data_IF_973238139576
#
_entry.id   IF_973238139576
#
_cell.length_a   1.000
_cell.length_b   1.000
_cell.length_c   1.000
_cell.angle_alpha   90.00
_cell.angle_beta   90.00
_cell.angle_gamma   90.00
#
_symmetry.space_group_name_H-M   'P 1'
#
loop_
_entity.id
_entity.type
_entity.pdbx_description
1 polymer ?
#
# COMPACT_ATOMS: atom_id res chain seq x y z
N UNK A 1 6.08 -12.37 15.27
CA UNK A 1 6.25 -10.76 14.87
C UNK A 1 4.52 -10.73 15.41
N UNK A 2 4.40 -9.35 16.18
CA UNK A 2 2.83 -8.93 16.38
C UNK A 2 2.31 -7.70 15.75
N UNK A 3 1.73 -6.77 15.32
CA UNK A 3 1.15 -5.82 14.77
C UNK A 3 2.30 -4.82 14.82
N UNK A 4 2.31 -4.28 16.31
CA UNK A 4 3.24 -3.23 16.19
C UNK A 4 4.40 -3.26 15.95
N UNK A 5 5.35 -4.31 16.02
CA UNK A 5 6.51 -4.83 15.71
C UNK A 5 6.55 -4.76 14.35
N UNK A 6 5.63 -5.64 13.15
CA UNK A 6 5.45 -5.68 12.20
C UNK A 6 5.33 -3.88 11.37
N UNK A 7 4.34 -3.43 11.92
CA UNK A 7 4.41 -1.86 11.63
C UNK A 7 6.12 -0.61 11.40
N UNK A 8 6.40 -1.11 12.91
CA UNK A 8 7.73 -0.52 13.40
C UNK A 8 8.57 -1.06 12.57
N UNK A 9 9.20 -2.11 12.29
CA UNK A 9 10.24 -2.88 11.68
C UNK A 9 9.93 -2.71 10.20
N UNK A 10 9.09 -2.44 9.53
CA UNK A 10 9.11 -3.04 7.94
C UNK A 10 7.60 -2.35 7.55
N UNK A 11 6.95 -1.49 7.56
CA UNK A 11 6.20 -0.15 6.94
C UNK A 11 6.63 0.98 7.55
N UNK A 12 6.78 1.30 8.86
CA UNK A 12 7.30 2.39 9.01
C UNK A 12 8.44 2.89 8.25
N UNK A 13 9.28 2.48 8.24
CA UNK A 13 10.54 3.33 7.21
C UNK A 13 10.15 3.48 5.74
N UNK A 14 9.38 2.88 5.28
CA UNK A 14 8.30 2.93 3.95
C UNK A 14 7.26 4.21 4.30
N UNK A 15 7.43 5.07 4.77
CA UNK A 15 6.48 6.34 5.60
C UNK A 15 6.63 7.27 4.97
N UNK A 16 5.75 7.86 4.25
CA UNK A 16 6.05 9.56 3.84
C UNK A 16 5.97 10.34 5.42
N UNK A 17 6.62 11.81 5.25
CA UNK A 17 6.43 12.52 6.42
C UNK A 17 5.05 12.82 6.89
N UNK A 18 4.05 12.60 6.13
CA UNK A 18 2.41 12.89 6.02
C UNK A 18 1.93 11.35 6.94
N UNK A 19 2.73 10.42 6.80
CA UNK A 19 2.56 9.40 7.68
C UNK A 19 3.15 9.31 9.36
N UNK A 20 3.73 10.61 9.76
CA UNK A 20 3.65 10.22 10.67
C UNK A 20 4.49 9.63 11.85
N UNK A 21 5.09 8.85 11.09
CA UNK A 21 5.82 7.16 11.28
C UNK A 21 5.04 6.49 11.65
N UNK A 22 3.69 6.28 11.03
CA UNK A 22 2.48 5.54 11.62
C UNK A 22 2.60 5.12 12.92
N UNK A 23 2.71 6.22 13.64
CA UNK A 23 2.52 6.18 15.54
C UNK A 23 1.26 6.85 15.62
N UNK A 24 0.67 7.88 14.79
CA UNK A 24 -0.85 8.20 14.81
C UNK A 24 -2.26 7.70 14.00
N UNK A 25 -2.97 7.64 14.67
CA UNK A 25 -3.80 7.11 14.27
C UNK A 25 -4.82 7.57 12.97
N UNK A 26 -4.31 8.61 11.99
CA UNK A 26 -4.49 9.23 10.96
C UNK A 26 -2.81 9.30 10.07
N UNK A 27 -2.93 9.95 8.84
CA UNK A 27 -2.63 10.55 8.41
C UNK A 27 -2.54 11.77 7.61
N UNK A 28 -1.86 12.93 7.69
CA UNK A 28 -1.63 14.21 6.53
C UNK A 28 -1.14 13.94 5.13
N UNK A 29 -2.16 14.62 4.57
CA UNK A 29 -2.20 14.65 3.24
C UNK A 29 -2.03 16.20 2.77
N UNK A 30 -1.07 17.21 2.09
CA UNK A 30 -1.69 18.29 1.67
C UNK A 30 -1.71 18.22 0.53
N UNK A 31 -2.68 18.81 -0.14
CA UNK A 31 -3.03 18.81 -1.71
C UNK A 31 -2.59 19.67 -1.91
N UNK A 32 -1.80 19.94 -3.95
CA UNK A 32 -1.61 20.74 -4.27
C UNK A 32 -2.68 21.71 -4.66
N UNK A 33 -3.16 23.19 -4.39
CA UNK A 33 -3.95 24.21 -4.99
C UNK A 33 -4.65 23.58 -6.31
N UNK A 34 -3.56 23.69 -7.58
CA UNK A 34 -3.91 23.19 -9.00
C UNK A 34 -4.12 21.88 -9.36
N UNK A 35 -4.37 21.56 -8.58
CA UNK A 35 -4.64 19.12 -7.95
C UNK A 35 -5.53 18.98 -8.01
N UNK A 36 -6.24 17.98 -8.64
CA UNK A 36 -7.34 17.23 -8.28
C UNK A 36 -6.68 15.87 -7.64
N UNK A 37 -7.13 15.21 -7.19
CA UNK A 37 -7.17 14.26 -6.27
C UNK A 37 -7.29 12.91 -6.84
N UNK A 38 -6.74 12.05 -7.02
CA UNK A 38 -7.29 10.60 -7.53
C UNK A 38 -6.99 9.62 -6.82
N UNK A 39 -8.20 8.64 -6.52
CA UNK A 39 -8.35 7.61 -5.69
C UNK A 39 -8.51 6.40 -6.63
N UNK A 40 -7.59 5.21 -6.10
CA UNK A 40 -8.09 3.76 -6.52
C UNK A 40 -7.85 2.98 -5.66
N UNK A 41 -8.76 1.71 -5.48
CA UNK A 41 -8.36 1.19 -4.38
C UNK A 41 -8.61 -0.33 -4.94
N UNK A 42 -7.53 -1.39 -4.39
CA UNK A 42 -7.94 -3.10 -5.17
C UNK A 42 -7.56 -3.79 -3.71
N UNK A 43 -8.36 -4.83 -3.49
CA UNK A 43 -7.93 -5.56 -2.42
C UNK A 43 -7.45 -6.90 -3.07
N UNK A 44 -6.76 -7.78 -2.32
CA UNK A 44 -6.52 -9.50 -3.15
C UNK A 44 -6.83 -10.29 -2.04
N UNK A 45 -7.37 -11.31 -2.53
CA UNK A 45 -7.66 -12.76 -1.40
C UNK A 45 -6.75 -13.61 -1.97
N UNK A 46 -6.04 -14.29 -0.68
CA UNK A 46 -5.34 -15.66 -0.59
C UNK A 46 -6.48 -16.33 -1.48
N UNK A 47 -6.05 -17.21 -2.56
CA UNK A 47 -6.77 -18.02 -3.34
C UNK A 47 -7.49 -17.84 -4.19
N UNK A 48 -7.47 -16.67 -4.57
CA UNK A 48 -8.81 -16.17 -5.21
C UNK A 48 -7.84 -14.88 -6.22
N UNK A 49 -6.79 -14.50 -5.79
CA UNK A 49 -6.59 -13.16 -6.88
C UNK A 49 -4.88 -13.63 -6.61
N UNK A 50 -3.88 -14.84 -5.87
CA UNK A 50 -2.76 -14.99 -5.33
C UNK A 50 -2.90 -16.72 -5.19
N UNK A 51 -2.05 -16.95 -5.03
CA UNK A 51 -1.71 -18.99 -4.59
C UNK A 51 -1.18 -18.37 -2.88
N UNK A 52 -1.53 -19.31 -2.33
CA UNK A 52 -1.10 -19.35 -0.72
C UNK A 52 -0.05 -19.40 -0.49
N UNK A 53 1.54 -20.09 -1.58
CA UNK A 53 2.23 -20.08 -1.69
C UNK A 53 3.08 -18.71 -2.14
N UNK A 54 2.73 -18.22 -2.90
CA UNK A 54 2.85 -16.58 -4.14
C UNK A 54 3.62 -15.99 -2.48
N UNK A 55 4.94 -15.54 -3.16
CA UNK A 55 6.05 -14.63 -2.25
C UNK A 55 4.93 -13.58 -1.72
N UNK A 56 5.50 -13.09 -0.64
CA UNK A 56 5.08 -11.74 0.31
C UNK A 56 5.68 -10.27 -0.82
N UNK A 57 6.60 -10.51 -1.17
CA UNK A 57 7.51 -9.75 -2.56
C UNK A 57 6.51 -9.77 -3.48
N UNK A 58 6.35 -10.69 -4.24
CA UNK A 58 5.29 -10.92 -5.73
C UNK A 58 4.16 -10.43 -5.16
N UNK A 59 3.29 -10.50 -4.18
CA UNK A 59 2.06 -9.97 -3.47
C UNK A 59 1.99 -8.67 -3.55
N UNK A 60 2.83 -7.99 -2.81
CA UNK A 60 2.94 -6.71 -2.43
C UNK A 60 3.21 -5.79 -3.97
N UNK A 61 3.86 -6.25 -4.57
CA UNK A 61 4.46 -5.56 -5.78
C UNK A 61 3.83 -5.70 -6.84
N UNK A 62 2.57 -6.57 -6.93
CA UNK A 62 1.44 -6.90 -8.04
C UNK A 62 0.35 -6.32 -7.45
N UNK A 63 0.37 -5.61 -5.71
CA UNK A 63 -0.81 -4.73 -5.22
C UNK A 63 -1.02 -3.45 -5.45
N UNK A 64 0.31 -2.72 -5.50
CA UNK A 64 0.71 -2.02 -5.75
C UNK A 64 0.53 -1.44 -7.36
N UNK A 65 1.01 -2.14 -8.36
CA UNK A 65 1.31 -2.30 -9.72
C UNK A 65 0.05 -1.95 -10.19
N UNK A 66 -0.88 -3.01 -9.95
CA UNK A 66 -2.34 -2.59 -10.44
C UNK A 66 -2.45 -1.94 -9.93
N UNK A 67 -2.41 -1.13 -8.80
CA UNK A 67 -3.40 0.40 -8.30
C UNK A 67 -2.89 1.60 -9.19
N UNK A 68 -1.62 1.15 -9.74
CA UNK A 68 -1.22 2.18 -10.54
C UNK A 68 -1.33 2.40 -11.83
N UNK A 69 -1.38 1.30 -12.38
CA UNK A 69 -2.29 0.97 -13.62
C UNK A 69 -3.10 1.65 -13.92
N UNK A 70 -4.23 1.78 -12.73
CA UNK A 70 -5.57 2.56 -12.70
C UNK A 70 -5.00 3.88 -12.74
N UNK A 71 -4.39 4.26 -11.75
CA UNK A 71 -4.11 5.84 -11.73
C UNK A 71 -3.46 6.47 -13.09
N UNK A 72 -3.10 5.39 -13.89
CA UNK A 72 -2.13 5.90 -14.80
C UNK A 72 -3.16 6.00 -16.15
N UNK A 73 -3.90 5.21 -16.11
CA UNK A 73 -5.32 5.33 -17.20
C UNK A 73 -5.96 6.50 -17.20
N UNK A 74 -5.97 7.36 -15.69
CA UNK A 74 -6.28 8.40 -16.06
C UNK A 74 -5.60 9.30 -15.70
N UNK A 75 -4.65 9.83 -15.70
CA UNK A 75 -3.31 10.32 -16.20
C UNK A 75 -3.06 10.69 -14.78
N UNK A 76 -3.18 10.05 -14.00
CA UNK A 76 -2.74 10.40 -12.96
C UNK A 76 -1.49 9.98 -12.25
N UNK A 77 -0.41 11.07 -11.31
CA UNK A 77 0.90 11.10 -10.78
C UNK A 77 0.79 10.60 -9.67
N UNK A 78 0.94 8.76 -8.77
CA UNK A 78 1.05 8.78 -7.33
C UNK A 78 1.95 9.79 -6.62
N UNK A 79 0.93 9.75 -5.62
CA UNK A 79 1.81 10.92 -4.56
C UNK A 79 1.39 9.86 -3.20
N UNK A 80 0.78 8.52 -2.79
CA UNK A 80 0.59 8.00 -1.97
C UNK A 80 0.19 6.66 -1.99
N UNK A 81 -0.57 6.32 -0.72
CA UNK A 81 -1.03 4.97 -0.41
C UNK A 81 -1.50 4.50 0.87
N UNK A 82 -2.57 4.49 1.35
CA UNK A 82 -2.89 3.68 2.42
C UNK A 82 -2.58 1.53 2.25
N UNK A 83 -2.58 1.47 3.68
CA UNK A 83 -2.48 -0.04 3.30
C UNK A 83 -3.31 -0.54 4.41
N UNK A 84 -3.57 -2.00 4.01
CA UNK A 84 -4.74 -2.44 4.83
C UNK A 84 -4.20 -3.88 4.62
N UNK A 85 -3.77 -4.78 5.62
CA UNK A 85 -3.34 -6.02 6.27
C UNK A 85 -3.77 -6.90 6.91
N UNK A 86 -4.48 -7.99 6.69
CA UNK A 86 -5.40 -9.59 7.58
C UNK A 86 -4.37 -10.97 7.13
N UNK A 87 -3.45 -11.07 8.36
CA UNK A 87 -2.41 -11.86 8.32
C UNK A 87 -3.09 -13.37 9.12
N UNK A 88 -2.77 -14.35 8.90
CA UNK A 88 -2.69 -15.38 9.54
C UNK A 88 -1.72 -14.96 10.83
N UNK A 89 -2.13 -15.85 12.25
CA UNK A 89 -0.99 -15.71 13.45
C UNK A 89 0.06 -16.22 12.75
N UNK A 90 0.11 -17.31 12.14
CA UNK A 90 1.02 -18.44 11.61
C UNK A 90 2.03 -17.53 10.42
N UNK A 91 1.73 -16.60 10.55
CA UNK A 91 2.50 -15.44 9.34
C UNK A 91 3.61 -15.50 9.78
N UNK A 92 5.00 -15.74 8.92
CA UNK A 92 6.55 -15.63 9.63
C UNK A 92 7.06 -14.38 9.02
N UNK A 93 8.50 -14.24 9.88
CA UNK A 93 9.39 -12.50 9.44
C UNK A 93 9.78 -12.76 8.15
N UNK A 94 10.15 -13.80 7.40
CA UNK A 94 10.85 -13.99 6.03
C UNK A 94 9.44 -13.34 5.18
N UNK A 95 8.12 -13.90 5.52
CA UNK A 95 6.72 -13.28 4.54
C UNK A 95 6.87 -11.70 5.02
N UNK A 96 7.06 -11.18 5.82
CA UNK A 96 7.12 -9.78 6.38
C UNK A 96 8.01 -9.21 5.75
N UNK A 97 9.20 -9.63 5.43
CA UNK A 97 10.85 -8.98 5.46
C UNK A 97 10.43 -9.02 3.56
N UNK A 98 9.55 -9.98 3.26
CA UNK A 98 9.69 -10.29 1.35
C UNK A 98 8.30 -9.23 0.72
N UNK A 99 7.64 -8.93 1.40
CA UNK A 99 6.08 -8.25 1.67
C UNK A 99 6.47 -6.81 1.81
N UNK A 100 7.52 -6.70 2.67
CA UNK A 100 8.17 -4.54 2.53
C UNK A 100 9.37 -4.60 1.69
N UNK A 101 9.78 -5.50 1.18
CA UNK A 101 10.68 -5.49 0.05
C UNK A 101 9.57 -5.10 -1.27
N UNK A 102 9.19 -5.57 -1.10
CA UNK A 102 8.15 -5.33 -2.61
C UNK A 102 7.37 -4.39 -2.99
N UNK A 103 7.21 -3.79 -1.53
CA UNK A 103 6.22 -2.32 -1.59
C UNK A 103 7.43 -1.51 -1.70
N UNK A 104 8.71 -1.38 -1.02
CA UNK A 104 10.04 -0.20 -1.04
C UNK A 104 10.07 -0.30 -2.50
N UNK A 105 10.71 -1.47 -3.57
CA UNK A 105 11.31 -1.88 -4.69
C UNK A 105 10.07 -0.40 -5.50
N UNK A 106 8.51 -1.20 -5.43
CA UNK A 106 7.39 -0.30 -6.41
C UNK A 106 7.90 1.58 -5.73
N UNK A 107 8.10 1.75 -4.19
CA UNK A 107 7.65 3.35 -4.12
C UNK A 107 8.74 3.56 -4.70
N UNK A 108 9.93 3.27 -4.53
CA UNK A 108 11.66 3.76 -5.22
C UNK A 108 11.44 3.84 -6.66
N UNK A 109 10.78 3.29 -7.56
CA UNK A 109 10.62 3.26 -8.96
C UNK A 109 9.76 4.16 -9.32
N UNK A 110 8.45 4.62 -8.90
CA UNK A 110 6.98 5.24 -8.76
C UNK A 110 7.21 6.75 -7.91
N UNK A 111 8.16 6.82 -7.08
CA UNK A 111 8.65 8.09 -6.13
C UNK A 111 7.09 8.76 -5.13
N UNK A 112 6.94 7.59 -4.62
CA UNK A 112 5.80 7.73 -3.50
C UNK A 112 5.35 6.57 -2.96
N UNK A 113 5.12 7.33 -1.26
CA UNK A 113 5.51 6.53 -0.10
C UNK A 113 4.00 6.28 0.81
N UNK A 114 3.91 5.41 1.44
CA UNK A 114 3.43 4.98 2.71
C UNK A 114 2.86 5.89 3.41
N UNK A 115 1.31 6.15 3.89
CA UNK A 115 0.66 7.37 4.83
C UNK A 115 0.65 6.55 6.10
N UNK A 116 -0.32 5.31 6.03
CA UNK A 116 -1.05 4.70 6.72
C UNK A 116 -1.59 3.71 6.11
N UNK A 117 -2.01 2.96 7.69
CA UNK A 117 -3.25 1.79 7.08
C UNK A 117 -4.12 1.02 8.42
N UNK A 118 -4.01 0.05 7.82
CA UNK A 118 -4.59 -1.05 8.95
C UNK A 118 -4.09 -2.25 9.08
N UNK A 119 -3.19 -3.17 10.10
CA UNK A 119 -2.91 -4.92 10.67
C UNK A 119 -3.65 -5.29 11.35
N UNK A 120 -4.38 -6.24 10.75
CA UNK A 120 -5.43 -7.27 11.94
C UNK A 120 -4.89 -8.56 11.82
N UNK A 121 -4.78 -9.22 12.66
CA UNK A 121 -4.55 -10.97 12.47
C UNK A 121 -6.05 -11.77 11.97
N UNK A 122 -6.21 -12.55 11.06
CA UNK A 122 -7.01 -13.28 10.90
C UNK A 122 -7.01 -14.99 11.34
N UNK A 123 -7.80 -15.65 11.00
CA UNK A 123 -7.63 -17.17 11.41
C UNK A 123 -7.96 -17.85 9.51
N UNK A 124 -8.50 -17.09 8.77
CA UNK A 124 -8.72 -16.98 7.47
C UNK A 124 -7.77 -16.99 6.44
N UNK A 125 -8.10 -16.93 5.28
CA UNK A 125 -7.21 -16.44 4.61
C UNK A 125 -6.30 -15.40 4.39
N UNK A 126 -5.19 -14.61 4.09
CA UNK A 126 -4.51 -12.95 3.59
C UNK A 126 -5.41 -12.33 2.81
N UNK A 127 -5.91 -11.20 3.44
CA UNK A 127 -6.53 -10.37 2.54
C UNK A 127 -5.42 -9.15 2.70
N UNK A 128 -5.56 -8.57 1.22
CA UNK A 128 -4.69 -7.28 1.36
C UNK A 128 -5.02 -6.15 0.86
N UNK A 129 -5.64 -5.03 0.87
CA UNK A 129 -5.93 -3.77 0.32
C UNK A 129 -4.72 -2.98 -0.18
N UNK A 130 -4.86 -2.00 -1.26
CA UNK A 130 -3.85 -0.85 -1.23
C UNK A 130 -4.97 0.11 -1.41
N UNK A 131 -5.01 1.71 -1.40
CA UNK A 131 -5.75 2.25 -1.40
C UNK A 131 -4.61 3.73 -2.08
N UNK A 132 -4.70 3.85 -3.76
CA UNK A 132 -3.71 4.97 -3.74
C UNK A 132 -4.26 6.12 -4.48
N UNK A 133 -3.37 7.27 -4.05
CA UNK A 133 -3.54 8.68 -4.15
C UNK A 133 -2.81 9.14 -5.00
N UNK A 134 -3.08 9.57 -6.44
CA UNK A 134 -2.31 10.11 -7.09
C UNK A 134 -3.36 11.84 -7.34
N UNK A 135 -2.24 12.55 -7.99
CA UNK A 135 -2.28 13.58 -8.47
C UNK A 135 -2.87 14.12 -10.08
N UNK A 136 -3.66 15.05 -10.48
CA UNK A 136 -3.54 15.62 -11.87
C UNK A 136 -3.76 17.03 -11.80
N UNK A 137 -3.17 17.96 -12.91
CA UNK A 137 -4.22 19.14 -12.84
C UNK A 137 -5.13 19.34 -13.10
N UNK A 138 -6.31 19.85 -12.45
CA UNK A 138 -7.84 20.27 -12.09
C UNK A 138 -8.22 20.01 -13.56
N UNK A 139 -9.36 18.89 -13.56
CA UNK A 139 -9.88 19.21 -15.05
C UNK A 139 -9.20 18.23 -16.12
N UNK A 140 -8.22 17.32 -15.51
CA UNK A 140 -7.73 16.85 -16.81
C UNK A 140 -7.95 15.11 -16.72
N UNK A 141 -8.60 14.56 -15.62
CA UNK A 141 -8.82 13.14 -15.58
C UNK A 141 -9.55 12.65 -16.83
N UNK A 142 -9.02 11.44 -17.14
CA UNK A 142 -9.03 10.79 -18.44
C UNK A 142 -10.15 10.02 -18.06
N UNK A 143 -11.52 9.73 -18.62
CA UNK A 143 -12.77 9.34 -18.19
C UNK A 143 -13.00 7.77 -19.51
#
# INVERSE_FOLDING_TARGET
MNEFEFIEKYLAPLASLGGLGLKDDAAILKPRSDMDLIFTKDTMVEGVHFFKDDSGYSLSSKLLRVNLSDLAAKGASPIGYLLSVALPKTTDEIFFKNFSSGLKEVQDLFDFKLLGGDTVVTEGPIVITATLIGELPVGRMIK
#
